data_IF_358023951416
#
_entry.id   IF_358023951416
#
_cell.length_a   1.000
_cell.length_b   1.000
_cell.length_c   1.000
_cell.angle_alpha   90.00
_cell.angle_beta   90.00
_cell.angle_gamma   90.00
#
_symmetry.space_group_name_H-M   'P 1'
#
loop_
_entity.id
_entity.type
_entity.pdbx_description
1 polymer ?
#
# COMPACT_ATOMS: atom_id res chain seq x y z
N UNK A 1 11.95 8.97 28.24
CA UNK A 1 10.50 7.97 28.44
C UNK A 1 9.88 8.34 27.11
N UNK A 2 9.29 7.28 26.51
CA UNK A 2 8.62 7.80 24.68
C UNK A 2 7.27 7.40 24.94
N UNK A 3 6.48 8.16 24.95
CA UNK A 3 4.91 7.90 24.82
C UNK A 3 4.54 9.11 24.41
N UNK A 4 3.04 8.34 23.30
CA UNK A 4 2.75 9.31 22.68
C UNK A 4 1.91 8.35 21.25
N UNK A 5 0.83 9.06 21.05
CA UNK A 5 0.43 8.17 19.75
C UNK A 5 -0.16 8.97 18.47
N UNK A 6 0.32 8.00 17.09
CA UNK A 6 -0.26 8.88 15.95
C UNK A 6 -1.44 8.43 15.82
N UNK A 7 -2.21 10.11 15.24
CA UNK A 7 -3.68 9.67 14.84
C UNK A 7 -3.96 8.83 13.33
N UNK A 8 -2.30 8.26 13.08
CA UNK A 8 -1.92 7.79 11.43
C UNK A 8 -1.34 6.76 11.93
N UNK A 9 -1.15 5.64 10.75
CA UNK A 9 -0.25 4.82 10.54
C UNK A 9 0.56 3.50 11.45
N UNK A 10 -1.06 3.02 12.47
CA UNK A 10 -0.52 1.56 13.19
C UNK A 10 -0.83 0.27 12.48
N UNK A 11 -0.02 -0.92 12.65
CA UNK A 11 -0.23 -1.78 12.06
C UNK A 11 -0.10 -2.77 13.07
N UNK A 12 -0.55 -3.89 13.07
CA UNK A 12 -0.42 -5.12 14.03
C UNK A 12 0.96 -5.84 12.99
N UNK A 13 2.52 -6.00 13.79
CA UNK A 13 3.29 -6.78 13.73
C UNK A 13 2.80 -8.58 13.81
N UNK A 14 2.18 -8.89 14.40
CA UNK A 14 1.72 -9.87 14.52
C UNK A 14 0.46 -10.10 15.54
N UNK A 15 -0.07 -11.22 15.58
CA UNK A 15 -1.42 -11.33 16.45
C UNK A 15 -1.66 -10.78 17.88
N UNK A 16 -0.61 -10.35 18.62
CA UNK A 16 -0.82 -9.57 19.84
C UNK A 16 0.14 -8.24 19.95
N UNK A 17 0.99 -8.15 18.95
CA UNK A 17 1.47 -6.40 19.11
C UNK A 17 1.18 -5.66 17.89
N UNK A 18 1.06 -4.43 18.41
CA UNK A 18 0.97 -3.45 17.30
C UNK A 18 2.16 -2.23 17.64
N UNK A 19 2.46 -2.13 15.87
CA UNK A 19 3.43 -1.20 15.60
C UNK A 19 2.96 0.40 15.35
N UNK A 20 3.44 1.28 15.96
CA UNK A 20 2.73 2.56 15.62
C UNK A 20 4.20 3.40 15.89
N UNK A 21 4.28 4.31 15.08
CA UNK A 21 5.54 5.79 14.60
C UNK A 21 5.28 6.80 16.61
N UNK A 22 6.00 7.40 16.99
CA UNK A 22 5.68 8.02 17.99
C UNK A 22 7.17 9.24 17.36
N UNK A 23 7.36 10.54 17.34
CA UNK A 23 8.22 10.80 16.90
C UNK A 23 9.35 10.49 15.79
N UNK A 24 10.69 9.86 16.32
CA UNK A 24 11.81 9.49 15.96
C UNK A 24 11.61 8.09 16.21
N UNK A 25 10.92 7.82 16.79
CA UNK A 25 10.71 6.00 17.10
C UNK A 25 9.41 5.19 16.91
N UNK A 26 9.65 3.91 16.86
CA UNK A 26 8.31 3.39 16.12
C UNK A 26 8.52 2.58 17.95
N UNK A 27 7.21 2.76 17.98
CA UNK A 27 6.89 1.90 19.35
C UNK A 27 6.34 0.38 19.19
N UNK A 28 6.25 -0.86 19.99
CA UNK A 28 5.23 -1.92 19.57
C UNK A 28 5.01 -2.46 20.96
N UNK A 29 3.70 -2.23 20.96
CA UNK A 29 3.05 -2.40 22.07
C UNK A 29 2.29 -3.74 22.17
N UNK A 30 2.71 -4.49 23.18
CA UNK A 30 1.53 -6.08 23.12
C UNK A 30 0.38 -5.46 24.16
N UNK A 31 -0.26 -5.68 23.48
CA UNK A 31 -1.75 -5.44 23.92
C UNK A 31 -2.35 -6.22 24.90
N UNK A 32 -1.45 -7.50 25.54
CA UNK A 32 -2.09 -8.58 26.81
C UNK A 32 -1.05 -7.98 27.90
N UNK A 33 0.03 -8.69 27.13
CA UNK A 33 1.30 -7.49 28.18
C UNK A 33 1.10 -6.27 28.99
N UNK A 34 1.31 -5.84 28.05
CA UNK A 34 1.42 -3.85 28.21
C UNK A 34 2.54 -3.72 28.17
N UNK A 35 3.50 -4.16 27.64
CA UNK A 35 5.23 -4.34 27.65
C UNK A 35 5.16 -3.56 25.80
N UNK A 36 5.87 -2.58 26.05
CA UNK A 36 6.24 -1.60 24.88
C UNK A 36 7.86 -1.81 24.52
N UNK A 37 8.06 -1.78 23.50
CA UNK A 37 9.37 -1.96 22.86
C UNK A 37 9.48 -0.95 21.92
N UNK A 38 10.75 0.07 21.82
CA UNK A 38 11.10 0.82 21.05
C UNK A 38 12.19 0.62 20.09
N UNK A 39 12.12 0.69 18.68
CA UNK A 39 12.82 1.09 17.80
C UNK A 39 13.11 2.45 17.31
N UNK A 40 14.67 3.06 17.67
CA UNK A 40 14.86 4.44 16.78
C UNK A 40 15.13 4.65 15.45
N UNK A 41 14.56 5.30 14.87
CA UNK A 41 14.79 6.05 13.72
C UNK A 41 16.28 6.34 13.18
N UNK A 42 16.93 6.02 12.36
CA UNK A 42 18.47 6.00 12.26
C UNK A 42 18.36 7.67 11.78
N UNK A 43 17.97 7.89 11.09
CA UNK A 43 17.47 9.55 10.96
C UNK A 43 16.27 10.02 11.03
N UNK A 44 16.38 11.29 11.55
CA UNK A 44 15.01 12.36 11.09
C UNK A 44 14.00 11.33 11.82
N UNK A 45 12.51 12.56 11.75
CA UNK A 45 11.46 11.62 12.45
C UNK A 45 11.01 10.25 11.32
N UNK A 46 10.73 9.62 11.79
CA UNK A 46 9.46 8.29 11.31
C UNK A 46 8.61 9.23 9.88
N UNK A 47 9.05 8.71 9.25
CA UNK A 47 7.80 8.90 8.04
C UNK A 47 6.57 7.73 7.82
N UNK A 48 6.59 7.32 6.81
CA UNK A 48 5.44 5.98 6.03
C UNK A 48 6.02 4.55 6.72
N UNK A 49 5.18 4.20 7.53
CA UNK A 49 5.26 3.06 8.14
C UNK A 49 4.12 2.18 7.83
N UNK A 50 4.69 0.82 7.77
CA UNK A 50 3.93 -0.72 7.61
C UNK A 50 4.85 -1.52 7.53
N UNK A 51 3.25 -2.63 8.51
CA UNK A 51 4.11 -3.59 8.51
C UNK A 51 3.43 -5.19 8.24
N UNK A 52 4.04 -6.49 7.86
CA UNK A 52 3.54 -7.49 7.48
C UNK A 52 3.44 -8.87 8.12
N UNK A 53 2.61 -8.96 8.94
CA UNK A 53 2.18 -9.66 10.07
C UNK A 53 2.54 -11.27 9.82
N UNK A 54 2.80 -11.56 8.54
CA UNK A 54 2.73 -12.77 8.03
C UNK A 54 4.19 -13.16 8.18
N UNK A 55 5.29 -12.48 7.41
CA UNK A 55 6.69 -12.76 7.91
C UNK A 55 7.23 -11.84 9.20
N UNK A 56 6.29 -10.79 9.99
CA UNK A 56 6.64 -10.61 10.94
C UNK A 56 7.86 -9.36 10.59
N UNK A 57 7.72 -8.55 9.40
CA UNK A 57 8.60 -7.55 9.64
C UNK A 57 7.88 -6.12 9.16
N UNK A 58 8.71 -5.22 9.34
CA UNK A 58 8.63 -3.96 9.34
C UNK A 58 9.13 -2.84 8.58
N UNK A 59 8.24 -2.19 7.67
CA UNK A 59 9.27 -1.51 6.69
C UNK A 59 8.87 0.59 7.39
N UNK A 60 9.65 1.04 7.32
CA UNK A 60 9.31 2.23 7.36
C UNK A 60 10.15 3.56 6.88
N UNK A 61 9.97 4.62 6.54
CA UNK A 61 10.89 5.48 6.05
C UNK A 61 11.23 6.44 7.32
N UNK A 62 12.17 7.49 6.88
CA UNK A 62 12.96 8.40 7.38
C UNK A 62 12.75 9.22 6.78
N UNK A 63 12.11 10.55 7.64
CA UNK A 63 11.45 12.12 7.09
C UNK A 63 13.17 12.97 6.57
N UNK A 64 13.54 12.93 6.10
CA UNK A 64 15.21 14.18 5.66
C UNK A 64 14.98 14.23 4.14
N UNK A 65 15.98 15.18 3.69
CA UNK A 65 16.66 14.79 2.35
C UNK A 65 17.37 13.92 1.93
N UNK A 66 16.67 13.36 0.70
CA UNK A 66 17.01 11.96 0.50
C UNK A 66 16.68 10.48 1.18
N UNK A 67 15.51 10.59 1.84
CA UNK A 67 15.08 9.50 2.82
C UNK A 67 15.27 8.38 2.26
N UNK A 68 15.23 7.41 3.20
CA UNK A 68 15.41 5.84 3.00
C UNK A 68 14.47 4.99 3.73
N UNK A 69 13.96 3.90 2.72
CA UNK A 69 12.92 2.95 3.56
C UNK A 69 13.75 2.20 4.34
N UNK A 70 13.42 1.58 5.09
CA UNK A 70 14.12 0.93 6.45
C UNK A 70 13.53 -0.69 6.79
N UNK A 71 13.98 -1.77 6.38
CA UNK A 71 13.49 -2.91 6.62
C UNK A 71 14.04 -3.52 8.07
N UNK A 72 13.22 -3.98 8.51
CA UNK A 72 13.25 -4.89 9.87
C UNK A 72 12.89 -5.87 10.12
N UNK A 73 13.29 -6.71 10.66
CA UNK A 73 12.31 -7.50 11.57
C UNK A 73 11.85 -7.20 12.85
N UNK A 74 11.17 -8.08 13.37
CA UNK A 74 10.40 -8.74 14.52
C UNK A 74 10.42 -9.58 15.13
N UNK A 75 10.77 -10.36 16.46
CA UNK A 75 10.47 -9.27 17.35
C UNK A 75 12.39 -8.92 17.94
N UNK A 76 13.07 -9.30 17.13
CA UNK A 76 14.70 -8.99 16.79
C UNK A 76 14.96 -7.43 16.94
N UNK A 77 14.16 -6.46 16.09
CA UNK A 77 14.65 -5.81 15.77
C UNK A 77 15.32 -5.31 14.74
N UNK A 78 16.13 -6.70 13.90
CA UNK A 78 17.74 -6.39 13.34
C UNK A 78 17.06 -5.46 11.57
N UNK A 79 17.80 -4.70 11.49
CA UNK A 79 17.62 -4.38 9.62
C UNK A 79 18.29 -5.57 9.05
N UNK A 80 17.38 -5.30 7.85
CA UNK A 80 17.16 -6.58 6.79
C UNK A 80 18.02 -5.74 5.50
N UNK A 81 17.44 -4.61 5.23
CA UNK A 81 17.73 -4.14 3.93
C UNK A 81 17.32 -2.27 4.09
N UNK A 82 18.10 -1.77 3.06
CA UNK A 82 17.78 -0.66 3.35
C UNK A 82 17.08 -0.63 1.46
N UNK A 83 16.34 0.21 1.22
CA UNK A 83 15.71 0.79 -0.02
C UNK A 83 16.12 2.23 -0.47
N UNK A 84 16.87 2.55 -1.23
CA UNK A 84 16.99 4.30 -1.67
C UNK A 84 16.37 4.31 -2.91
N UNK A 85 14.93 5.05 -3.27
CA UNK A 85 14.70 5.62 -4.21
C UNK A 85 14.86 6.96 -4.37
N UNK A 86 14.30 7.60 -5.16
CA UNK A 86 14.28 8.88 -6.15
C UNK A 86 13.73 10.00 -5.33
N UNK A 87 13.03 9.59 -4.56
CA UNK A 87 12.40 10.31 -3.13
C UNK A 87 12.86 11.25 -3.05
N UNK A 88 12.85 12.85 -2.55
CA UNK A 88 13.58 13.90 -2.32
C UNK A 88 13.61 14.09 -0.67
N UNK A 89 12.07 13.97 -0.55
CA UNK A 89 11.78 15.07 0.59
C UNK A 89 10.67 13.97 1.64
N UNK A 90 10.11 12.95 1.60
CA UNK A 90 9.05 12.03 1.99
C UNK A 90 8.76 10.91 1.37
N UNK A 91 8.26 9.76 1.96
CA UNK A 91 6.96 8.50 1.39
C UNK A 91 6.55 8.74 2.37
N UNK A 92 4.85 9.21 1.50
CA UNK A 92 3.71 9.08 2.41
C UNK A 92 3.01 7.94 2.82
N UNK A 93 3.62 6.81 2.01
CA UNK A 93 2.39 5.89 2.36
C UNK A 93 3.56 4.60 1.52
N UNK A 94 3.43 3.24 2.56
CA UNK A 94 3.89 2.32 2.26
C UNK A 94 2.78 1.16 2.51
N UNK A 95 3.30 0.10 1.82
CA UNK A 95 2.33 -1.30 1.70
C UNK A 95 3.39 -2.30 1.09
N UNK A 96 3.24 -3.71 2.21
CA UNK A 96 3.90 -5.24 1.84
C UNK A 96 2.62 -5.60 0.85
N UNK A 97 3.20 -6.59 -0.01
CA UNK A 97 2.28 -7.52 -0.61
C UNK A 97 1.93 -8.35 0.39
N UNK A 98 0.87 -9.27 0.50
CA UNK A 98 0.38 -10.24 1.56
C UNK A 98 0.96 -11.32 1.23
N UNK A 99 1.26 -11.66 -0.32
CA UNK A 99 2.61 -12.88 -0.35
C UNK A 99 3.50 -12.00 -1.26
N UNK A 100 4.60 -13.12 -0.60
CA UNK A 100 6.55 -12.75 -1.39
C UNK A 100 6.80 -11.65 -1.10
N UNK A 101 8.09 -10.93 -1.33
CA UNK A 101 9.22 -10.10 -0.90
C UNK A 101 8.55 -8.87 -1.86
N UNK A 102 7.68 -7.90 -1.67
CA UNK A 102 7.06 -6.98 -2.59
C UNK A 102 6.84 -5.83 -1.56
N UNK A 103 7.21 -4.66 -1.92
CA UNK A 103 6.79 -3.53 -1.44
C UNK A 103 6.73 -2.31 -2.38
N UNK A 104 5.40 -1.60 -2.25
CA UNK A 104 5.33 -0.77 -2.95
C UNK A 104 4.98 0.57 -1.78
N UNK A 105 6.08 2.20 -2.65
CA UNK A 105 5.92 3.01 -2.10
C UNK A 105 5.30 4.00 -2.55
N UNK A 106 4.65 5.03 -2.33
CA UNK A 106 4.72 6.31 -2.51
C UNK A 106 5.54 8.14 -2.21
N UNK A 107 5.79 8.01 -2.71
CA UNK A 107 6.87 9.50 -2.38
C UNK A 107 5.89 10.90 -2.37
N UNK A 108 5.98 11.74 -1.84
CA UNK A 108 5.13 13.06 -1.71
C UNK A 108 6.08 13.99 -2.35
N UNK A 109 5.81 15.28 -2.01
CA UNK A 109 6.37 16.32 -3.17
C UNK A 109 7.69 16.09 -3.01
N UNK A 110 8.91 16.54 -4.26
CA UNK A 110 8.28 16.74 -5.34
C UNK A 110 7.93 15.92 -6.51
N UNK A 111 8.27 14.55 -6.11
CA UNK A 111 7.97 13.53 -7.15
C UNK A 111 6.75 12.78 -7.22
N UNK A 112 5.57 12.84 -6.77
CA UNK A 112 4.69 11.85 -6.38
C UNK A 112 4.36 10.77 -6.76
N UNK A 113 5.85 9.93 -6.57
CA UNK A 113 5.76 8.90 -6.99
C UNK A 113 5.50 7.26 -6.42
N UNK A 114 4.71 6.67 -7.18
CA UNK A 114 3.97 5.07 -7.07
C UNK A 114 5.61 4.45 -7.17
N UNK A 115 6.62 3.32 -6.49
CA UNK A 115 7.34 2.57 -6.78
C UNK A 115 7.03 1.58 -6.07
N UNK A 116 7.35 -0.05 -6.94
CA UNK A 116 7.41 -1.07 -6.43
C UNK A 116 8.68 -1.39 -6.35
N UNK A 117 9.28 -2.71 -5.34
CA UNK A 117 10.39 -3.17 -4.81
C UNK A 117 10.36 -4.58 -4.79
N UNK A 118 11.43 -4.99 -4.98
CA UNK A 118 11.50 -6.72 -4.26
C UNK A 118 12.41 -6.49 -3.21
N UNK A 119 11.87 -5.98 -2.34
CA UNK A 119 13.04 -5.62 -1.26
C UNK A 119 13.77 -6.64 -0.26
N UNK A 120 13.96 -7.95 -0.59
CA UNK A 120 14.77 -9.03 -0.12
C UNK A 120 16.24 -8.40 -1.52
N UNK A 121 15.83 -8.37 -2.46
CA UNK A 121 16.73 -8.42 -3.75
C UNK A 121 17.47 -6.94 -3.48
N UNK A 122 16.65 -6.61 -3.30
CA UNK A 122 16.80 -4.59 -2.92
C UNK A 122 16.75 -4.21 -4.42
N UNK A 123 15.92 -4.39 -5.28
CA UNK A 123 15.83 -4.31 -6.90
C UNK A 123 14.69 -3.02 -7.18
N UNK A 124 14.56 -1.67 -7.61
CA UNK A 124 13.65 -1.34 -7.96
C UNK A 124 12.70 -1.81 -8.98
N UNK A 125 11.73 -2.39 -8.82
CA UNK A 125 10.91 -3.16 -10.33
C UNK A 125 10.48 -1.92 -11.10
N UNK A 126 9.75 -1.29 -10.76
CA UNK A 126 9.31 0.07 -11.55
C UNK A 126 8.61 0.97 -10.73
N UNK A 127 8.67 2.57 -11.53
CA UNK A 127 8.23 3.49 -10.71
C UNK A 127 8.10 4.85 -11.60
N UNK A 128 6.83 4.95 -11.28
CA UNK A 128 5.40 5.83 -12.08
C UNK A 128 5.31 7.33 -11.33
N UNK A 129 5.87 8.12 -11.99
CA UNK A 129 5.07 9.77 -11.17
C UNK A 129 4.19 10.28 -11.54
N UNK A 130 3.20 10.94 -10.66
CA UNK A 130 1.37 11.06 -10.71
C UNK A 130 1.88 12.89 -10.07
N UNK A 131 2.52 13.71 -11.02
CA UNK A 131 2.52 14.80 -10.77
C UNK A 131 1.13 15.72 -10.08
N UNK A 132 1.29 16.13 -8.83
CA UNK A 132 -0.21 16.98 -8.05
C UNK A 132 -1.13 15.93 -7.63
N UNK A 133 -0.94 14.42 -7.75
CA UNK A 133 -1.70 13.58 -7.02
C UNK A 133 -1.03 13.03 -5.72
N UNK A 134 -2.33 13.25 -4.48
CA UNK A 134 -2.06 13.63 -3.28
C UNK A 134 -2.94 11.89 -3.01
N UNK A 135 -2.31 10.98 -3.09
CA UNK A 135 -2.61 9.72 -2.55
C UNK A 135 -2.73 9.95 -1.12
N UNK A 136 -3.88 9.13 -0.42
CA UNK A 136 -4.34 8.80 0.89
C UNK A 136 -4.57 7.72 1.48
N UNK A 137 -4.44 6.42 0.48
CA UNK A 137 -4.56 5.20 0.70
C UNK A 137 -3.68 3.96 -0.55
N UNK A 138 -2.51 3.19 -0.15
CA UNK A 138 -1.81 2.54 -0.72
C UNK A 138 -1.89 1.26 -1.02
N UNK A 139 -2.58 -0.17 -1.32
CA UNK A 139 -2.73 -1.39 -0.90
C UNK A 139 -2.63 -2.42 -2.10
N UNK A 140 -1.73 -3.73 -1.99
CA UNK A 140 -1.92 -4.44 -3.10
C UNK A 140 -2.72 -5.67 -2.93
N UNK A 141 -3.00 -5.98 -4.08
CA UNK A 141 -4.59 -7.22 -4.01
C UNK A 141 -3.65 -8.39 -3.57
N UNK A 142 -4.58 -9.12 -2.62
CA UNK A 142 -4.01 -10.06 -1.63
C UNK A 142 -3.75 -11.45 -2.03
N UNK A 143 -4.51 -11.58 -3.51
CA UNK A 143 -4.03 -12.54 -4.36
C UNK A 143 -3.10 -12.34 -5.38
N UNK A 144 -2.55 -11.24 -5.91
CA UNK A 144 -1.95 -11.13 -7.23
C UNK A 144 -1.13 -9.63 -6.70
N UNK A 145 0.30 -10.09 -6.57
CA UNK A 145 1.11 -8.58 -5.81
C UNK A 145 1.20 -7.62 -7.62
N UNK A 146 0.68 -7.85 -8.38
CA UNK A 146 1.11 -7.47 -9.80
C UNK A 146 -0.12 -6.61 -10.03
N UNK A 147 -1.25 -6.40 -8.89
CA UNK A 147 -2.00 -5.61 -8.34
C UNK A 147 -2.03 -5.10 -7.67
N UNK A 148 -2.53 -3.38 -7.58
CA UNK A 148 -2.27 -2.76 -6.48
C UNK A 148 -3.61 -1.58 -6.63
N UNK A 149 -4.15 -0.83 -5.35
CA UNK A 149 -4.75 0.28 -5.79
C UNK A 149 -4.09 1.51 -4.96
N UNK A 150 -4.31 2.69 -5.39
CA UNK A 150 -4.11 3.92 -5.30
C UNK A 150 -5.15 4.83 -4.94
N UNK A 151 -5.30 4.90 -3.63
CA UNK A 151 -6.53 5.96 -3.39
C UNK A 151 -6.10 7.31 -3.23
N UNK A 152 -7.08 8.17 -3.88
CA UNK A 152 -6.58 9.95 -3.47
C UNK A 152 -8.46 10.24 -2.97
N UNK A 153 -8.45 11.54 -2.94
CA UNK A 153 -9.89 12.47 -2.46
C UNK A 153 -10.91 11.62 -3.23
N UNK A 154 -10.61 11.46 -4.79
CA UNK A 154 -11.79 12.12 -5.82
C UNK A 154 -11.85 10.31 -6.33
N UNK A 155 -10.94 9.40 -6.42
CA UNK A 155 -10.88 8.38 -7.61
C UNK A 155 -10.06 7.19 -6.90
N UNK A 156 -10.17 6.24 -7.29
CA UNK A 156 -9.90 4.56 -7.59
C UNK A 156 -8.95 4.58 -8.31
N UNK A 157 -7.53 4.31 -8.50
CA UNK A 157 -6.53 3.63 -9.42
C UNK A 157 -5.90 2.63 -9.32
N UNK A 158 -6.91 1.79 -9.86
CA UNK A 158 -5.96 0.35 -9.76
C UNK A 158 -4.41 0.27 -11.04
N UNK A 159 -3.75 -0.62 -10.24
CA UNK A 159 -2.10 0.01 -11.22
C UNK A 159 -2.37 -1.89 -11.45
N UNK A 160 -1.97 -2.30 -12.68
CA UNK A 160 -1.18 -3.80 -12.78
C UNK A 160 0.19 -3.55 -13.63
N UNK A 161 0.95 -4.25 -12.53
CA UNK A 161 2.43 -4.30 -13.28
C UNK A 161 2.83 -5.51 -13.55
N UNK A 162 2.86 -4.85 -15.34
CA UNK A 162 3.24 -5.85 -16.25
C UNK A 162 4.66 -6.59 -16.59
N UNK A 163 4.70 -7.61 -16.42
CA UNK A 163 6.47 -8.21 -16.64
C UNK A 163 6.68 -8.60 -17.90
N UNK A 164 7.59 -8.27 -18.50
CA UNK A 164 8.29 -9.08 -19.46
C UNK A 164 9.51 -8.79 -18.98
N UNK A 165 10.73 -10.59 -19.06
CA UNK A 165 11.72 -10.86 -18.48
C UNK A 165 11.60 -10.49 -16.98
N UNK A 166 12.74 -8.78 -17.28
CA UNK A 166 13.31 -8.42 -15.77
C UNK A 166 12.56 -7.51 -16.35
N UNK A 167 12.22 -6.71 -17.14
CA UNK A 167 11.63 -5.50 -17.00
C UNK A 167 10.11 -5.35 -16.66
N UNK A 168 9.37 -4.53 -15.46
CA UNK A 168 8.23 -4.46 -15.22
C UNK A 168 7.95 -2.43 -14.95
N UNK A 169 6.15 -2.84 -15.64
CA UNK A 169 6.13 -1.73 -16.14
C UNK A 169 4.56 -1.41 -15.44
N UNK A 170 4.15 -0.56 -15.32
CA UNK A 170 2.96 -0.11 -14.67
C UNK A 170 1.82 0.56 -15.65
N UNK A 171 0.97 -0.35 -15.91
CA UNK A 171 -0.39 0.26 -16.36
C UNK A 171 -1.87 0.42 -15.76
N UNK A 172 -2.19 1.88 -15.86
CA UNK A 172 -3.26 2.41 -15.24
C UNK A 172 -4.64 1.68 -15.56
N UNK A 173 -5.70 1.70 -14.53
CA UNK A 173 -7.17 1.45 -14.84
C UNK A 173 -7.58 2.41 -13.43
N UNK A 174 -8.12 3.85 -14.36
CA UNK A 174 -8.80 4.62 -13.43
C UNK A 174 -9.64 4.01 -13.27
N UNK A 175 -10.70 4.08 -11.83
CA UNK A 175 -12.11 3.92 -11.56
C UNK A 175 -12.56 5.40 -11.06
N UNK A 176 -13.30 6.15 -11.33
CA UNK A 176 -14.11 7.33 -11.02
C UNK A 176 -14.82 6.81 -9.75
N UNK A 177 -15.34 7.25 -8.61
CA UNK A 177 -15.93 6.55 -7.39
C UNK A 177 -17.41 7.56 -8.16
N UNK A 178 -18.91 7.26 -8.14
CA UNK A 178 -20.21 7.90 -8.06
C UNK A 178 -20.07 8.94 -7.01
N UNK A 179 -20.30 10.03 -7.52
CA UNK A 179 -20.55 11.01 -7.22
C UNK A 179 -21.87 11.13 -6.09
N UNK A 180 -22.23 11.37 -5.05
CA UNK A 180 -23.45 10.59 -4.58
C UNK A 180 -25.03 11.94 -5.08
N UNK A 181 -24.39 12.35 -6.19
CA UNK A 181 -25.59 13.37 -6.26
C UNK A 181 -25.91 13.09 -7.66
N UNK A 182 -25.35 12.05 -8.64
CA UNK A 182 -25.72 11.59 -10.24
C UNK A 182 -26.68 10.32 -9.71
N UNK A 183 -27.95 10.36 -10.58
CA UNK A 183 -28.24 9.16 -11.08
C UNK A 183 -28.07 8.37 -12.28
N UNK A 184 -27.65 6.88 -12.01
CA UNK A 184 -26.61 6.57 -12.56
C UNK A 184 -27.36 6.42 -13.89
N UNK A 185 -27.14 6.91 -14.70
CA UNK A 185 -27.24 6.77 -16.31
C UNK A 185 -26.58 5.17 -16.82
N UNK A 186 -27.02 3.87 -17.01
CA UNK A 186 -26.02 2.89 -16.89
C UNK A 186 -24.72 2.78 -18.45
N UNK A 187 -23.72 3.36 -18.13
CA UNK A 187 -22.54 3.30 -18.39
C UNK A 187 -22.26 1.95 -18.72
N UNK A 188 -22.13 1.61 -20.03
CA UNK A 188 -21.68 -0.23 -20.37
C UNK A 188 -20.38 -0.24 -19.83
N UNK A 189 -19.75 -0.67 -18.86
CA UNK A 189 -18.53 -1.18 -17.93
C UNK A 189 -18.41 -2.77 -18.30
N UNK A 190 -17.04 -2.55 -18.70
CA UNK A 190 -16.91 -4.19 -18.82
C UNK A 190 -17.12 -5.47 -17.78
N UNK A 191 -17.23 -4.67 -16.27
CA UNK A 191 -17.52 -5.99 -15.16
C UNK A 191 -18.57 -5.07 -14.78
N UNK A 192 -19.59 -4.81 -15.21
CA UNK A 192 -20.80 -4.52 -14.31
C UNK A 192 -21.68 -4.97 -15.04
N UNK A 193 -22.88 -5.70 -15.22
CA UNK A 193 -24.08 -6.39 -15.95
C UNK A 193 -25.16 -4.57 -15.67
N UNK A 194 -25.83 -4.70 -16.58
CA UNK A 194 -26.87 -3.51 -17.04
C UNK A 194 -28.03 -3.76 -15.64
N UNK A 195 -27.61 -2.59 -14.88
CA UNK A 195 -28.82 -2.41 -13.87
C UNK A 195 -30.03 -2.18 -14.27
N UNK A 196 -30.96 -2.52 -14.50
CA UNK A 196 -32.13 -2.41 -14.48
C UNK A 196 -32.84 -2.42 -13.31
N UNK A 197 -33.81 -1.37 -13.32
CA UNK A 197 -34.11 -0.62 -11.86
C UNK A 197 -35.79 -2.01 -11.56
N UNK A 198 -35.33 -3.54 -11.83
CA UNK A 198 -36.16 -4.22 -11.38
C UNK A 198 -35.95 -5.31 -10.21
N UNK A 199 -35.94 -5.56 -8.96
CA UNK A 199 -35.22 -6.55 -7.96
C UNK A 199 -35.91 -7.49 -8.46
N UNK A 200 -34.87 -8.61 -9.28
CA UNK A 200 -35.26 -10.06 -9.69
C UNK A 200 -34.88 -10.64 -8.52
N UNK A 201 -35.79 -11.46 -7.79
CA UNK A 201 -35.76 -12.38 -6.81
C UNK A 201 -34.72 -13.71 -7.02
N UNK A 202 -33.78 -13.77 -8.23
CA UNK A 202 -33.50 -14.80 -8.65
C UNK A 202 -31.59 -14.49 -8.97
N UNK A 203 -31.01 -13.92 -7.37
CA UNK A 203 -29.56 -14.04 -7.81
C UNK A 203 -28.86 -13.01 -8.36
N UNK A 204 -27.11 -12.62 -7.88
CA UNK A 204 -26.67 -11.91 -8.71
C UNK A 204 -26.52 -11.94 -10.29
N UNK A 205 -26.75 -11.05 -11.11
CA UNK A 205 -26.46 -11.40 -12.93
C UNK A 205 -24.97 -11.67 -12.58
N UNK A 206 -24.91 -12.46 -13.42
CA UNK A 206 -23.23 -12.87 -13.78
C UNK A 206 -22.71 -12.17 -15.25
N UNK A 207 -21.46 -11.32 -15.10
CA UNK A 207 -21.22 -10.76 -16.40
C UNK A 207 -21.32 -11.78 -17.62
N UNK A 208 -21.20 -11.58 -18.52
CA UNK A 208 -21.34 -12.18 -19.53
C UNK A 208 -20.02 -12.88 -19.89
N UNK A 209 -18.54 -12.81 -19.48
CA UNK A 209 -17.57 -13.04 -19.03
C UNK A 209 -17.58 -14.14 -17.94
N UNK A 210 -18.29 -14.00 -17.27
CA UNK A 210 -18.66 -15.30 -16.17
C UNK A 210 -19.26 -16.32 -17.07
N UNK A 211 -20.44 -16.00 -17.98
CA UNK A 211 -21.28 -17.21 -18.54
C UNK A 211 -20.31 -17.88 -19.88
N UNK A 212 -19.16 -18.55 -19.55
CA UNK A 212 -18.28 -18.95 -20.78
C UNK A 212 -18.69 -20.92 -20.50
N UNK A 213 -19.50 -21.16 -21.47
CA UNK A 213 -19.96 -22.72 -21.61
C UNK A 213 -19.20 -22.57 -22.58
N UNK A 214 -17.90 -23.26 -22.92
CA UNK A 214 -17.73 -24.26 -24.21
C UNK A 214 -19.03 -24.63 -25.04
N UNK A 215 -19.10 -24.51 -25.84
CA UNK A 215 -19.12 -25.88 -27.52
C UNK A 215 -18.71 -24.27 -28.58
#
# INVERSE_FOLDING_TARGET
>A
WVQGFSNKNFGFINKQTVCYPCGNYILFLDVKTKKTIALQCPAGQVGALTANWNSQVLAFSDRKLNPIIYIYTFPVLSKLTELKGNAQLDYSLLAFSFTGPYLASYSSIPEFALSVWNWQENILLCCESQPGLTATSLSFNPMNWQQLCLVNENSVTVWHIERNNDEHHFKQILVELPDGQESLSPSKGLFFPVSHTEDQYYGPDLPVSAIAGLV
#
